data_IF_534603020936
#
_entry.id   IF_534603020936
#
_cell.length_a   1.000
_cell.length_b   1.000
_cell.length_c   1.000
_cell.angle_alpha   90.00
_cell.angle_beta   90.00
_cell.angle_gamma   90.00
#
_symmetry.space_group_name_H-M   'P 1'
#
loop_
_entity.id
_entity.type
_entity.pdbx_description
1 polymer ?
#
# COMPACT_ATOMS: atom_id res chain seq x y z
N UNK A 1 14.46 7.76 -20.82
CA UNK A 1 13.63 8.16 -19.37
C UNK A 1 12.39 7.56 -18.78
N UNK A 2 12.15 6.60 -18.22
CA UNK A 2 11.11 6.17 -17.31
C UNK A 2 11.46 5.93 -15.60
N UNK A 3 11.09 6.10 -15.14
CA UNK A 3 12.35 6.37 -13.75
C UNK A 3 11.46 5.21 -13.40
N UNK A 4 12.71 4.12 -12.26
CA UNK A 4 11.85 2.99 -11.90
C UNK A 4 10.86 3.45 -10.85
N UNK A 5 9.64 2.75 -10.59
CA UNK A 5 8.81 3.20 -9.55
C UNK A 5 9.86 2.75 -8.09
N UNK A 6 9.64 4.00 -7.43
CA UNK A 6 9.93 3.87 -6.09
C UNK A 6 10.03 2.71 -5.19
N UNK A 7 11.39 1.92 -5.48
CA UNK A 7 11.57 0.51 -5.36
C UNK A 7 12.93 0.65 -4.45
N UNK A 8 13.54 1.88 -4.19
CA UNK A 8 14.70 1.95 -3.88
C UNK A 8 15.07 3.06 -3.09
N UNK A 9 14.19 3.49 -2.48
CA UNK A 9 14.67 4.12 -0.67
C UNK A 9 13.12 3.39 0.08
N UNK A 10 13.30 2.82 1.25
CA UNK A 10 14.14 2.43 2.17
C UNK A 10 14.47 1.43 2.61
N UNK A 11 15.62 0.97 3.72
CA UNK A 11 15.99 0.16 4.31
C UNK A 11 15.17 0.57 5.54
N UNK A 12 13.81 0.26 5.64
CA UNK A 12 12.68 1.09 6.66
C UNK A 12 11.79 -0.57 6.79
N UNK A 13 12.47 -1.49 7.88
CA UNK A 13 11.56 -1.91 8.87
C UNK A 13 10.58 -1.53 8.22
N UNK A 14 8.89 -1.67 8.48
CA UNK A 14 7.43 -0.97 8.63
C UNK A 14 7.39 -0.40 7.31
N UNK A 15 6.50 -1.45 6.48
CA UNK A 15 4.99 -1.24 6.94
C UNK A 15 3.87 -2.38 6.60
N UNK A 16 3.44 -2.80 7.43
CA UNK A 16 2.36 -3.38 7.74
C UNK A 16 1.10 -3.07 6.69
N UNK A 17 1.05 -1.66 7.00
CA UNK A 17 0.09 -0.77 6.54
C UNK A 17 0.32 0.81 5.91
N UNK A 18 -0.08 0.70 4.39
CA UNK A 18 0.49 1.97 3.68
C UNK A 18 -0.56 3.11 3.96
N UNK A 19 0.32 4.13 3.88
CA UNK A 19 -0.85 5.13 3.39
C UNK A 19 -2.07 5.64 2.24
N UNK A 20 -2.58 6.28 2.16
CA UNK A 20 -3.02 6.41 1.29
C UNK A 20 -2.88 6.86 -0.25
N UNK A 21 -1.48 7.51 0.25
CA UNK A 21 -1.08 7.93 -0.62
C UNK A 21 0.08 6.98 -1.45
N UNK A 22 0.47 6.13 -0.56
CA UNK A 22 1.40 5.01 -1.17
C UNK A 22 0.49 4.25 -1.52
N UNK A 23 -0.95 4.06 -1.57
CA UNK A 23 -1.83 3.53 -1.89
C UNK A 23 -1.71 3.27 -3.56
N UNK A 24 -1.79 4.57 -3.81
CA UNK A 24 -1.91 5.63 -4.93
C UNK A 24 -0.58 5.47 -5.95
N UNK A 25 0.05 6.01 -5.16
CA UNK A 25 1.70 6.01 -5.62
C UNK A 25 1.95 4.47 -5.97
N UNK A 26 1.63 3.71 -5.72
CA UNK A 26 1.82 1.84 -5.78
C UNK A 26 0.98 1.57 -7.00
N UNK A 27 0.47 2.25 -8.04
CA UNK A 27 -0.56 1.38 -8.76
C UNK A 27 0.30 1.84 -10.13
N UNK A 28 -0.14 0.83 -10.74
CA UNK A 28 0.99 0.00 -11.82
C UNK A 28 0.52 1.24 -13.20
N UNK A 29 1.11 1.25 -13.80
CA UNK A 29 0.65 2.09 -15.24
C UNK A 29 -1.21 1.56 -15.87
N UNK A 30 -0.86 0.38 -15.82
CA UNK A 30 -2.11 -0.14 -16.34
C UNK A 30 -3.68 -0.02 -15.72
N UNK A 31 -3.77 0.85 -14.57
CA UNK A 31 -4.23 1.44 -13.03
C UNK A 31 -4.60 0.37 -12.74
N UNK A 32 -3.58 -1.04 -12.10
CA UNK A 32 -3.86 -1.70 -11.34
C UNK A 32 -2.97 -1.62 -10.31
N UNK A 33 -3.08 -3.21 -9.59
CA UNK A 33 -1.81 -3.56 -8.42
C UNK A 33 -1.61 -4.97 -8.37
N UNK A 34 -0.30 -4.82 -7.81
CA UNK A 34 -0.18 -6.50 -8.37
C UNK A 34 -0.37 -7.52 -6.98
N UNK A 35 -0.43 -8.62 -6.90
CA UNK A 35 -0.57 -9.22 -6.44
C UNK A 35 0.35 -9.25 -5.36
N UNK A 36 1.81 -9.24 -5.73
CA UNK A 36 2.79 -9.06 -4.53
C UNK A 36 2.76 -7.65 -3.51
N UNK A 37 2.63 -7.07 -3.93
CA UNK A 37 2.06 -5.14 -3.29
C UNK A 37 0.63 -5.95 -2.59
N UNK A 38 -0.12 -6.17 -3.16
CA UNK A 38 -1.51 -6.25 -1.83
C UNK A 38 -1.23 -7.59 -0.73
N UNK A 39 -0.04 -8.76 -0.96
CA UNK A 39 0.27 -9.28 -0.13
C UNK A 39 1.26 -8.64 0.90
N UNK A 40 1.89 -8.18 0.41
CA UNK A 40 2.87 -7.42 1.35
C UNK A 40 1.96 -6.47 2.47
N UNK A 41 0.73 -5.43 1.81
CA UNK A 41 -0.25 -4.98 2.79
C UNK A 41 -0.92 -5.79 3.20
N UNK A 42 -1.10 -7.37 3.14
CA UNK A 42 -1.93 -8.13 4.35
C UNK A 42 -3.55 -8.48 3.30
N UNK A 43 -3.36 -7.87 1.81
CA UNK A 43 -4.92 -8.05 0.90
C UNK A 43 -4.70 -9.26 0.23
N UNK A 44 -5.52 -10.16 0.73
CA UNK A 44 -6.03 -11.26 -0.29
C UNK A 44 -6.07 -11.32 -1.59
N UNK A 45 -5.42 -12.24 -2.75
CA UNK A 45 -5.70 -11.88 -3.74
C UNK A 45 -7.03 -12.60 -4.35
N UNK A 46 -8.03 -12.45 -4.91
CA UNK A 46 -7.96 -11.26 -6.06
C UNK A 46 -8.71 -10.24 -4.35
N UNK A 47 -8.76 -9.05 -4.91
CA UNK A 47 -8.64 -8.11 -3.77
C UNK A 47 -10.04 -8.05 -3.77
N UNK A 48 -10.31 -7.60 -2.09
CA UNK A 48 -12.00 -8.11 -2.08
C UNK A 48 -12.58 -6.64 -2.02
N UNK A 49 -13.63 -6.48 -2.42
CA UNK A 49 -14.77 -5.18 -2.86
C UNK A 49 -14.56 -4.05 -1.70
N UNK A 50 -14.02 -3.00 -1.72
CA UNK A 50 -13.54 -2.16 -0.38
C UNK A 50 -11.79 -2.27 0.17
N UNK A 51 -11.30 -2.90 -0.28
CA UNK A 51 -10.10 -3.60 0.32
C UNK A 51 -8.79 -1.90 0.46
N UNK A 52 -9.49 -0.66 0.01
CA UNK A 52 -8.66 0.50 -0.04
C UNK A 52 -9.36 0.86 1.15
N UNK A 53 -10.62 0.49 0.90
CA UNK A 53 -11.33 1.52 2.41
C UNK A 53 -10.66 0.98 3.65
N UNK A 54 -10.41 -0.27 3.89
CA UNK A 54 -10.42 -1.08 4.82
C UNK A 54 -9.00 -0.62 5.28
N UNK A 55 -7.60 -0.50 4.55
CA UNK A 55 -6.22 -0.13 4.21
C UNK A 55 -6.66 1.09 4.92
N UNK A 56 -7.14 2.53 4.17
CA UNK A 56 -7.20 3.77 4.80
C UNK A 56 -7.72 3.85 6.54
N UNK A 57 -8.55 2.93 6.29
CA UNK A 57 -9.72 3.11 7.99
C UNK A 57 -8.38 2.87 8.75
N UNK A 58 -7.45 1.52 9.07
CA UNK A 58 -6.46 0.87 9.34
C UNK A 58 -5.22 1.87 9.14
N UNK A 59 -5.10 2.34 8.65
CA UNK A 59 -3.61 3.23 8.19
C UNK A 59 -4.35 4.55 9.57
N UNK A 60 -5.28 4.66 9.37
CA UNK A 60 -5.80 5.76 10.30
C UNK A 60 -6.04 5.50 11.37
N UNK A 61 -6.12 4.41 12.05
CA UNK A 61 -6.65 4.37 13.87
C UNK A 61 -5.02 4.52 13.56
N UNK A 62 -3.99 3.33 13.21
CA UNK A 62 -2.56 3.47 13.25
C UNK A 62 -2.30 4.55 13.88
N UNK A 63 -2.33 5.80 12.88
CA UNK A 63 -1.69 7.11 13.15
C UNK A 63 -2.28 7.64 14.56
N UNK A 64 -3.57 7.50 14.56
CA UNK A 64 -3.91 7.86 16.25
C UNK A 64 -3.24 7.27 17.44
N UNK A 65 -2.89 5.97 17.20
CA UNK A 65 -2.29 5.26 18.60
C UNK A 65 -0.87 5.44 18.93
N UNK A 66 -0.02 6.25 18.29
CA UNK A 66 1.16 6.81 18.42
C UNK A 66 1.36 7.61 19.36
N UNK A 67 2.25 7.15 20.54
CA UNK A 67 2.23 8.39 21.48
C UNK A 67 3.22 9.06 21.06
#
# INVERSE_FOLDING_TARGET
>A
MTEPPSSALRRQDHPLLPSPAEIEDARTSAGGFTRAQLAVWGVAWPPPKGWKKELNARWRAAQTKQP
#
